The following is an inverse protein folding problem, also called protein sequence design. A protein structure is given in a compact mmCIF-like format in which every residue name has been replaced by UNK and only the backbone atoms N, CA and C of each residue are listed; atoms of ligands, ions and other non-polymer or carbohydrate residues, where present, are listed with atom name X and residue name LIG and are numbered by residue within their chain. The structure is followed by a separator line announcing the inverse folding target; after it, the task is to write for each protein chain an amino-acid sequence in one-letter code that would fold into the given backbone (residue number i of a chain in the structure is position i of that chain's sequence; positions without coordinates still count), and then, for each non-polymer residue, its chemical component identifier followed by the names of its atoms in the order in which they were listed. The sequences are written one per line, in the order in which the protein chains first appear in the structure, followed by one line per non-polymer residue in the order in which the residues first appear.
data_IF_978366879286
#
_entry.id   IF_978366879286
#
_cell.length_a   1.000
_cell.length_b   1.000
_cell.length_c   1.000
_cell.angle_alpha   90.00
_cell.angle_beta   90.00
_cell.angle_gamma   90.00
#
_symmetry.space_group_name_H-M   'P 1'
#
loop_
_entity.id
_entity.type
_entity.pdbx_description
1 polymer ?
#
# COMPACT_ATOMS: atom_id res chain seq x y z
N UNK A 1 -18.25 -16.39 29.27
CA UNK A 1 -18.44 -15.58 28.28
C UNK A 1 -17.83 -14.57 29.26
N UNK A 2 -16.31 -14.14 28.80
CA UNK A 2 -15.34 -13.23 29.55
C UNK A 2 -15.36 -12.28 29.37
N UNK A 3 -16.29 -11.42 30.01
CA UNK A 3 -16.41 -9.74 29.79
C UNK A 3 -15.44 -8.63 29.85
N UNK A 4 -14.33 -8.94 30.64
CA UNK A 4 -13.43 -8.09 31.00
C UNK A 4 -12.35 -7.96 29.52
N UNK A 5 -12.01 -9.30 29.04
CA UNK A 5 -11.26 -9.45 27.86
C UNK A 5 -12.41 -9.25 26.80
N UNK A 6 -13.68 -9.42 26.27
CA UNK A 6 -14.54 -8.59 25.52
C UNK A 6 -14.15 -7.33 25.74
N UNK A 7 -13.83 -6.57 26.39
CA UNK A 7 -14.78 -4.74 26.70
C UNK A 7 -12.39 -4.53 26.17
N UNK A 8 -11.77 -4.98 26.27
CA UNK A 8 -10.48 -5.06 26.08
C UNK A 8 -10.36 -5.18 24.81
N UNK A 9 -10.93 -6.32 24.06
CA UNK A 9 -10.90 -6.37 22.24
C UNK A 9 -11.20 -4.87 21.87
N UNK A 10 -12.43 -4.94 22.22
CA UNK A 10 -13.26 -3.88 21.46
C UNK A 10 -13.04 -2.74 21.92
N UNK A 11 -12.58 -2.32 23.05
CA UNK A 11 -11.63 -0.77 22.90
C UNK A 11 -10.40 -0.91 22.34
N UNK A 12 -9.72 -2.12 22.02
CA UNK A 12 -8.57 -1.86 20.95
C UNK A 12 -8.72 -1.78 19.61
N UNK A 13 -9.88 -2.18 19.07
CA UNK A 13 -9.89 -2.07 18.06
C UNK A 13 -11.32 -0.97 17.60
N UNK A 14 -11.56 0.36 18.69
CA UNK A 14 -11.86 1.83 18.47
C UNK A 14 -13.63 1.03 18.75
N UNK A 15 -13.80 0.21 19.07
CA UNK A 15 -15.46 -0.12 18.65
C UNK A 15 -16.12 0.63 19.76
N UNK A 16 -15.87 0.83 20.54
CA UNK A 16 -16.87 1.59 22.10
C UNK A 16 -15.78 2.46 22.12
N UNK A 17 -16.16 3.99 21.71
CA UNK A 17 -15.61 5.37 22.09
C UNK A 17 -15.37 5.01 23.91
N UNK A 18 -14.48 4.87 24.73
CA UNK A 18 -14.49 5.29 26.27
C UNK A 18 -14.26 6.26 26.83
N UNK A 19 -15.16 6.85 27.47
CA UNK A 19 -15.38 7.99 28.25
C UNK A 19 -14.06 8.93 28.07
N UNK A 20 -13.22 10.02 27.53
CA UNK A 20 -12.75 10.73 27.15
C UNK A 20 -12.30 11.63 28.06
N UNK A 21 -12.18 11.15 29.40
CA UNK A 21 -11.31 11.88 30.67
C UNK A 21 -9.47 10.93 31.06
N UNK A 22 -9.40 10.10 30.96
CA UNK A 22 -8.38 9.35 31.58
C UNK A 22 -7.07 9.80 30.46
N UNK A 23 -7.72 9.90 29.09
CA UNK A 23 -6.58 9.77 28.33
C UNK A 23 -5.68 10.96 28.53
N UNK A 24 -6.25 12.59 29.42
CA UNK A 24 -5.78 13.68 29.53
C UNK A 24 -4.42 13.55 30.48
N UNK A 25 -4.31 12.73 31.35
CA UNK A 25 -3.57 12.92 32.32
C UNK A 25 -1.71 11.52 32.23
N UNK A 26 -1.82 11.11 31.34
CA UNK A 26 -0.48 10.93 30.33
C UNK A 26 -0.17 11.49 29.24
N UNK A 27 0.80 11.99 29.12
CA UNK A 27 1.43 12.88 27.97
C UNK A 27 1.94 11.76 26.73
N UNK A 28 0.55 10.70 26.48
CA UNK A 28 1.26 9.82 25.33
C UNK A 28 0.74 10.66 24.00
N UNK A 29 1.52 11.22 23.32
CA UNK A 29 1.05 11.75 22.50
C UNK A 29 0.77 10.82 21.08
N UNK A 30 -0.20 11.81 20.56
CA UNK A 30 -0.70 10.36 19.99
C UNK A 30 0.02 10.14 18.61
N UNK A 31 0.28 8.92 18.52
CA UNK A 31 0.98 8.31 17.71
C UNK A 31 1.10 9.00 16.09
N UNK A 32 1.80 10.18 15.48
CA UNK A 32 1.79 10.40 14.15
C UNK A 32 1.25 9.27 13.62
N UNK A 33 0.18 9.91 12.51
CA UNK A 33 -0.42 9.36 11.41
C UNK A 33 0.72 8.63 10.71
N UNK A 34 0.88 6.89 10.42
CA UNK A 34 1.15 6.65 9.32
C UNK A 34 0.96 7.02 7.81
N UNK A 35 1.85 7.94 7.38
CA UNK A 35 0.94 8.35 6.09
C UNK A 35 1.74 7.47 5.44
N UNK A 36 0.51 6.33 5.56
CA UNK A 36 0.33 5.99 4.11
C UNK A 36 -0.10 7.29 3.06
N UNK A 37 0.88 7.47 2.02
CA UNK A 37 1.01 8.78 1.15
C UNK A 37 -0.54 8.58 0.64
N UNK A 38 -2.04 9.50 0.80
CA UNK A 38 -2.88 9.30 -0.59
C UNK A 38 -2.26 9.83 -1.78
N UNK A 39 -2.11 9.08 -2.64
CA UNK A 39 -1.96 9.51 -4.05
C UNK A 39 -0.26 10.06 -4.38
N UNK A 40 0.20 9.26 -5.04
CA UNK A 40 1.70 9.48 -5.00
C UNK A 40 1.75 11.06 -6.39
N UNK A 41 2.79 10.88 -6.57
CA UNK A 41 3.53 12.80 -7.36
C UNK A 41 3.55 12.26 -8.59
N UNK A 42 2.56 12.93 -9.38
CA UNK A 42 3.22 13.30 -11.09
C UNK A 42 4.18 14.53 -10.95
N UNK A 43 5.34 14.16 -12.21
CA UNK A 43 6.61 14.58 -12.47
C UNK A 43 5.95 15.76 -13.65
N UNK A 44 6.07 16.76 -13.92
CA UNK A 44 5.47 16.89 -15.12
C UNK A 44 6.83 18.23 -15.38
N UNK A 45 7.44 17.72 -16.88
CA UNK A 45 8.02 18.54 -16.87
C UNK A 45 8.17 19.37 -18.18
N UNK A 46 8.48 20.65 -18.50
CA UNK A 46 7.82 21.32 -19.69
C UNK A 46 7.71 23.02 -19.63
N UNK A 47 8.14 23.83 -20.93
CA UNK A 47 8.61 25.58 -20.83
C UNK A 47 7.05 26.29 -19.69
N UNK A 48 5.85 25.60 -19.88
CA UNK A 48 4.70 26.38 -19.19
C UNK A 48 4.16 27.32 -20.08
N UNK A 49 3.66 26.37 -21.42
CA UNK A 49 2.74 26.78 -21.86
C UNK A 49 1.62 26.53 -21.66
N UNK A 50 0.38 26.87 -22.53
CA UNK A 50 -0.87 26.69 -22.56
C UNK A 50 -1.06 25.39 -22.16
N UNK A 51 -0.15 24.22 -22.87
CA UNK A 51 -0.59 22.72 -23.02
C UNK A 51 0.11 22.12 -21.77
N UNK A 52 0.75 22.79 -21.16
CA UNK A 52 1.14 22.03 -19.44
C UNK A 52 0.50 22.77 -18.75
N UNK A 53 -0.11 23.78 -18.67
CA UNK A 53 -1.13 24.33 -17.50
C UNK A 53 -2.32 23.27 -17.37
N UNK A 54 -3.09 22.84 -18.73
CA UNK A 54 -4.14 22.01 -18.99
C UNK A 54 -3.82 20.70 -19.09
N UNK A 55 -2.89 20.15 -18.85
CA UNK A 55 -2.07 18.80 -18.32
C UNK A 55 -2.39 19.24 -16.60
N UNK A 56 -1.27 20.10 -16.13
CA UNK A 56 -1.43 19.60 -14.49
C UNK A 56 -3.06 19.93 -13.84
N UNK A 57 -3.67 21.03 -14.67
CA UNK A 57 -5.03 21.09 -14.52
C UNK A 57 -6.15 19.77 -14.09
N UNK A 58 -5.60 18.77 -15.75
CA UNK A 58 -6.78 17.76 -15.39
C UNK A 58 -5.49 16.28 -14.61
N UNK A 59 -4.53 16.84 -14.20
CA UNK A 59 -3.94 15.60 -13.25
C UNK A 59 -4.51 15.63 -11.58
N UNK A 60 -4.73 17.32 -11.89
CA UNK A 60 -4.81 18.02 -10.26
C UNK A 60 -6.66 17.45 -10.11
N UNK A 61 -7.34 17.52 -11.28
CA UNK A 61 -8.54 17.52 -11.35
C UNK A 61 -8.82 15.61 -10.99
N UNK A 62 -8.09 15.33 -11.70
CA UNK A 62 -8.08 13.53 -11.12
C UNK A 62 -7.89 13.23 -9.58
N UNK A 63 -7.46 14.11 -9.38
CA UNK A 63 -6.94 14.20 -7.59
C UNK A 63 -5.45 13.72 -7.30
N UNK A 64 -4.74 13.76 -8.44
CA UNK A 64 -3.42 13.57 -8.58
C UNK A 64 -2.50 14.94 -7.93
N UNK A 65 -1.43 14.93 -6.80
CA UNK A 65 -0.56 15.75 -6.43
C UNK A 65 0.39 15.74 -7.72
N UNK A 66 1.02 17.14 -7.76
CA UNK A 66 1.95 17.76 -8.94
C UNK A 66 2.91 17.79 -8.62
N UNK A 67 4.18 17.59 -9.10
CA UNK A 67 5.48 18.21 -9.48
C UNK A 67 5.92 18.84 -10.14
N UNK A 68 5.79 19.98 -10.53
CA UNK A 68 6.09 20.57 -11.91
C UNK A 68 7.65 21.00 -12.03
N UNK A 69 8.30 20.84 -12.97
CA UNK A 69 9.32 21.43 -13.38
C UNK A 69 9.05 22.80 -14.27
N UNK A 70 9.08 24.00 -14.07
CA UNK A 70 9.56 25.00 -14.68
C UNK A 70 11.06 25.05 -15.01
N UNK A 71 11.41 24.99 -16.18
CA UNK A 71 12.52 24.74 -16.57
C UNK A 71 13.40 25.79 -16.43
N UNK A 72 14.68 26.65 -15.62
CA UNK A 72 14.82 27.83 -15.84
C UNK A 72 15.75 28.31 -17.05
N UNK A 73 15.06 29.86 -17.49
CA UNK A 73 15.34 29.90 -19.10
C UNK A 73 17.18 30.28 -18.82
N UNK A 74 17.98 30.54 -19.80
CA UNK A 74 19.51 31.37 -19.92
C UNK A 74 19.60 32.67 -20.16
N UNK A 75 20.18 33.12 -19.28
CA UNK A 75 20.06 34.60 -18.82
C UNK A 75 19.03 35.04 -17.59
N UNK A 76 18.73 34.18 -16.86
CA UNK A 76 18.34 34.91 -15.56
C UNK A 76 19.35 34.32 -14.09
N UNK A 77 19.99 34.83 -13.89
CA UNK A 77 20.79 35.04 -12.49
C UNK A 77 21.47 33.19 -12.23
N UNK A 78 22.23 33.58 -11.23
CA UNK A 78 23.08 31.81 -10.76
C UNK A 78 22.47 30.85 -10.60
N UNK A 79 22.82 29.55 -10.84
CA UNK A 79 21.93 28.70 -10.94
C UNK A 79 21.87 28.69 -9.28
N UNK A 80 20.08 28.37 -8.93
CA UNK A 80 19.74 27.46 -8.05
C UNK A 80 19.95 26.74 -7.29
N UNK A 81 20.30 26.23 -6.31
CA UNK A 81 20.75 24.85 -6.25
C UNK A 81 19.24 24.63 -5.72
N UNK A 82 18.70 22.58 -5.75
CA UNK A 82 17.55 22.06 -5.32
C UNK A 82 16.81 23.28 -3.89
N UNK A 83 17.98 22.68 -2.87
CA UNK A 83 17.56 23.09 -1.68
C UNK A 83 17.32 24.76 -1.54
N UNK A 84 17.37 25.41 -2.71
CA UNK A 84 17.37 26.96 -3.03
C UNK A 84 16.31 27.07 -3.63
N UNK A 85 16.00 26.12 -4.37
CA UNK A 85 14.69 26.41 -5.37
C UNK A 85 13.54 27.23 -4.70
N UNK A 86 13.05 28.53 -5.39
CA UNK A 86 11.85 29.02 -4.80
C UNK A 86 10.60 28.44 -5.40
N UNK A 87 9.91 27.79 -4.42
CA UNK A 87 8.87 27.10 -4.33
C UNK A 87 7.63 28.75 -4.86
N UNK A 88 7.63 28.90 -6.21
CA UNK A 88 6.73 30.03 -6.40
C UNK A 88 5.36 29.36 -6.12
N UNK A 89 4.93 30.38 -4.65
CA UNK A 89 3.16 30.68 -5.10
C UNK A 89 2.39 29.69 -5.57
N UNK A 90 2.08 28.45 -4.32
CA UNK A 90 1.20 27.39 -4.21
C UNK A 90 -0.42 28.36 -4.13
N UNK A 91 -0.50 28.42 -5.49
CA UNK A 91 -2.03 28.21 -6.18
C UNK A 91 -2.44 27.43 -6.01
N UNK A 92 -2.63 26.34 -5.23
CA UNK A 92 -2.97 24.53 -5.17
C UNK A 92 -2.18 24.24 -4.12
N UNK A 93 -3.00 23.28 -3.31
CA UNK A 93 -2.08 23.03 -2.08
C UNK A 93 -1.74 21.12 -2.95
N UNK A 94 -2.10 21.12 -4.15
CA UNK A 94 -1.92 19.75 -5.24
C UNK A 94 -0.48 20.26 -6.14
N UNK A 95 -0.23 21.22 -6.08
CA UNK A 95 0.82 22.24 -7.17
C UNK A 95 1.98 22.18 -6.53
N UNK A 96 3.09 21.54 -6.63
CA UNK A 96 5.12 21.98 -6.12
C UNK A 96 5.62 22.19 -7.39
N UNK A 97 5.71 23.59 -7.18
CA UNK A 97 6.46 24.05 -8.78
C UNK A 97 7.98 24.31 -8.29
N UNK A 98 8.79 23.59 -8.97
CA UNK A 98 9.91 23.76 -9.31
C UNK A 98 10.97 24.64 -10.19
N UNK A 99 11.46 25.26 -9.81
CA UNK A 99 12.70 26.22 -11.11
C UNK A 99 13.87 25.39 -10.53
N UNK A 100 14.30 24.62 -11.53
CA UNK A 100 15.29 23.95 -12.00
C UNK A 100 15.94 24.32 -13.57
N UNK A 101 17.06 23.99 -13.74
CA UNK A 101 18.02 23.74 -14.87
C UNK A 101 18.32 22.35 -15.27
N UNK A 102 17.02 21.51 -16.02
CA UNK A 102 17.06 20.61 -15.95
C UNK A 102 18.23 19.80 -16.96
N UNK A 103 19.03 20.96 -18.08
CA UNK A 103 20.14 20.28 -18.87
C UNK A 103 21.43 19.93 -17.34
N UNK A 104 21.58 20.81 -16.67
CA UNK A 104 22.27 20.40 -15.24
C UNK A 104 22.20 19.62 -14.54
N UNK A 105 22.99 18.43 -14.81
CA UNK A 105 23.14 16.79 -14.13
C UNK A 105 23.00 17.24 -12.70
N UNK A 106 23.60 18.51 -12.20
CA UNK A 106 23.72 18.07 -10.76
C UNK A 106 22.24 18.62 -10.02
N UNK A 107 21.61 19.31 -10.77
CA UNK A 107 20.39 19.30 -10.54
C UNK A 107 19.19 17.86 -10.57
N UNK A 108 19.73 16.67 -11.07
CA UNK A 108 19.16 15.39 -11.32
C UNK A 108 19.09 14.99 -9.85
N UNK A 109 18.73 15.10 -8.98
CA UNK A 109 18.90 14.02 -7.54
C UNK A 109 17.78 12.96 -7.57
N UNK A 110 18.14 12.14 -6.50
CA UNK A 110 16.96 11.18 -5.97
C UNK A 110 15.78 11.87 -5.64
N UNK A 111 16.36 12.61 -4.90
CA UNK A 111 15.21 13.31 -4.17
C UNK A 111 14.15 14.15 -4.68
N UNK A 112 14.57 14.48 -5.95
CA UNK A 112 13.47 14.77 -7.55
C UNK A 112 12.52 13.71 -7.46
N UNK A 113 12.64 12.80 -7.56
CA UNK A 113 11.94 10.97 -7.48
C UNK A 113 11.19 10.79 -6.61
N UNK A 114 11.23 11.27 -5.17
CA UNK A 114 10.34 11.45 -3.84
C UNK A 114 9.20 10.84 -4.21
N UNK A 115 8.64 9.80 -4.01
CA UNK A 115 7.01 10.10 -4.11
C UNK A 115 6.66 9.81 -5.75
N UNK A 116 7.27 10.23 -6.55
CA UNK A 116 7.02 10.07 -8.11
C UNK A 116 6.53 8.69 -8.63
N UNK A 117 5.44 8.60 -9.50
CA UNK A 117 5.19 7.84 -9.39
C UNK A 117 5.08 7.38 -11.23
N UNK A 118 5.29 8.28 -12.04
CA UNK A 118 5.14 8.87 -13.60
C UNK A 118 5.53 10.11 -13.60
N UNK A 119 6.40 10.15 -14.92
CA UNK A 119 6.60 11.60 -15.06
C UNK A 119 6.05 11.69 -16.60
N UNK A 120 5.33 12.97 -16.50
CA UNK A 120 5.03 13.48 -17.77
C UNK A 120 5.89 14.87 -18.97
N UNK A 121 6.62 13.93 -20.17
CA UNK A 121 7.68 14.87 -20.34
C UNK A 121 6.87 15.76 -21.52
N UNK A 122 6.57 17.30 -21.78
CA UNK A 122 6.02 17.63 -22.65
C UNK A 122 7.37 17.99 -23.65
N UNK A 123 7.85 17.44 -25.14
CA UNK A 123 9.06 17.81 -25.82
C UNK A 123 8.95 19.19 -26.11
N UNK A 124 10.09 19.27 -25.94
CA UNK A 124 10.96 20.96 -26.25
C UNK A 124 12.16 20.52 -26.70
N UNK A 125 12.93 20.98 -27.73
CA UNK A 125 14.29 20.99 -28.37
C UNK A 125 15.10 21.34 -27.37
N UNK A 126 15.16 22.59 -26.43
CA UNK A 126 16.08 22.73 -25.59
C UNK A 126 16.40 21.87 -24.38
N UNK A 127 14.98 20.94 -24.31
CA UNK A 127 15.22 20.47 -22.90
C UNK A 127 15.72 18.85 -23.23
N UNK A 128 15.76 18.37 -24.18
CA UNK A 128 16.23 16.91 -24.52
C UNK A 128 17.66 16.12 -24.30
N UNK A 129 18.83 17.32 -23.80
CA UNK A 129 19.51 16.63 -23.12
C UNK A 129 19.31 16.19 -21.07
N UNK A 130 18.98 17.33 -21.12
CA UNK A 130 18.54 17.26 -19.86
C UNK A 130 17.34 16.43 -19.35
N UNK A 131 16.13 15.73 -20.11
CA UNK A 131 15.31 14.97 -20.38
C UNK A 131 15.92 13.58 -20.42
N UNK A 132 17.26 13.53 -21.15
CA UNK A 132 17.43 11.65 -21.50
C UNK A 132 18.19 11.50 -19.87
N UNK A 133 18.95 12.33 -19.25
CA UNK A 133 19.45 12.18 -17.50
C UNK A 133 18.42 12.08 -17.02
N UNK A 134 17.54 12.58 -16.89
CA UNK A 134 16.07 12.61 -15.84
C UNK A 134 15.84 10.72 -16.09
N UNK A 135 15.56 10.39 -17.55
CA UNK A 135 15.16 9.38 -18.08
C UNK A 135 15.73 7.67 -17.49
N UNK A 136 17.30 8.14 -17.28
CA UNK A 136 18.02 7.60 -16.78
C UNK A 136 18.21 7.30 -15.46
N UNK A 137 17.70 8.61 -14.44
CA UNK A 137 17.62 8.84 -13.09
C UNK A 137 16.54 8.14 -12.74
N UNK A 138 15.39 8.20 -13.33
CA UNK A 138 13.92 7.67 -13.24
C UNK A 138 13.91 6.04 -13.61
N UNK A 139 14.28 5.55 -14.30
CA UNK A 139 15.16 3.99 -14.36
C UNK A 139 15.74 3.47 -13.22
N UNK A 140 16.63 4.32 -12.65
CA UNK A 140 17.38 3.52 -11.68
C UNK A 140 16.62 3.71 -10.38
N UNK A 141 15.28 4.88 -10.52
CA UNK A 141 14.75 4.77 -9.15
C UNK A 141 13.29 4.69 -9.07
N UNK A 142 12.80 4.90 -10.17
CA UNK A 142 11.45 4.36 -9.97
C UNK A 142 11.06 2.71 -10.50
N UNK A 143 11.00 2.11 -8.72
CA UNK A 143 11.05 0.65 -8.73
C UNK A 143 9.66 0.07 -9.66
N UNK A 144 9.89 -1.02 -10.16
CA UNK A 144 8.71 -1.91 -10.92
C UNK A 144 7.39 -2.11 -9.89
N UNK A 145 6.64 -1.37 -9.63
CA UNK A 145 5.28 -1.34 -8.71
C UNK A 145 4.56 -2.71 -8.87
N UNK A 146 5.36 -3.82 -9.81
CA UNK A 146 4.26 -5.40 -9.48
C UNK A 146 4.09 -5.53 -8.45
N UNK A 147 4.58 -5.47 -7.04
CA UNK A 147 4.68 -5.83 -6.06
C UNK A 147 4.18 -4.17 -4.97
N UNK A 148 3.80 -4.08 -3.84
CA UNK A 148 3.78 -3.70 -2.87
C UNK A 148 3.76 -4.19 -1.67
N UNK A 149 4.50 -3.81 -0.78
CA UNK A 149 5.00 -4.28 0.63
C UNK A 149 4.20 -3.63 1.84
N UNK A 150 3.01 -4.15 2.25
CA UNK A 150 1.97 -3.84 2.76
C UNK A 150 2.64 -4.28 4.53
N UNK A 151 3.23 -5.02 5.15
CA UNK A 151 4.19 -5.64 6.35
C UNK A 151 5.14 -6.18 5.60
N UNK A 152 6.35 -5.64 6.38
CA UNK A 152 7.49 -6.05 6.33
C UNK A 152 7.43 -6.51 7.84
N UNK A 153 7.93 -7.32 8.16
CA UNK A 153 8.04 -7.93 9.84
C UNK A 153 9.61 -7.98 10.09
N UNK A 154 10.06 -8.11 8.50
CA UNK A 154 11.91 -8.26 8.91
C UNK A 154 12.46 -7.35 9.39
N UNK A 155 11.96 -5.82 9.65
CA UNK A 155 12.03 -4.75 9.85
C UNK A 155 10.85 -3.74 10.32
N UNK A 156 10.64 -4.35 11.73
CA UNK A 156 9.69 -3.79 12.36
C UNK A 156 9.45 -2.70 12.76
N UNK A 157 8.80 -2.21 12.69
CA UNK A 157 8.06 -0.38 13.08
C UNK A 157 7.53 -0.52 14.65
N UNK A 158 7.41 0.22 15.15
CA UNK A 158 6.68 0.41 16.52
C UNK A 158 5.47 0.35 15.93
N UNK A 159 5.20 1.24 14.82
CA UNK A 159 3.71 1.08 14.42
C UNK A 159 3.07 -0.11 14.32
N UNK A 160 4.04 -0.86 13.61
CA UNK A 160 3.69 -3.08 13.04
C UNK A 160 3.70 -3.14 13.87
N UNK A 161 4.52 -3.14 15.12
CA UNK A 161 4.25 -3.87 16.64
C UNK A 161 3.04 -3.63 17.09
N UNK A 162 2.07 -2.42 16.95
CA UNK A 162 1.09 -1.96 17.41
C UNK A 162 -0.56 -1.79 17.25
N UNK A 163 -0.31 -1.88 16.04
CA UNK A 163 -1.81 -2.22 14.99
C UNK A 163 -2.40 -3.99 15.06
N UNK A 164 -1.56 -4.83 15.38
CA UNK A 164 -1.84 -6.29 15.20
C UNK A 164 -2.59 -6.60 16.51
N UNK A 165 -3.88 -7.21 17.16
CA UNK A 165 -4.62 -7.37 18.15
C UNK A 165 -5.15 -8.95 18.17
N UNK A 166 -4.80 -9.62 18.96
CA UNK A 166 -6.06 -10.65 19.09
C UNK A 166 -7.33 -10.73 19.62
N UNK A 167 -7.96 -11.54 18.76
CA UNK A 167 -9.65 -11.87 18.68
C UNK A 167 -9.97 -13.00 18.82
N UNK A 168 -9.85 -13.63 19.84
CA UNK A 168 -10.21 -15.28 20.19
C UNK A 168 -11.18 -15.84 20.39
N UNK A 169 -11.76 -16.97 20.43
CA UNK A 169 -13.01 -17.63 20.52
C UNK A 169 -13.65 -17.31 21.96
N UNK A 170 -12.59 -16.49 23.08
CA UNK A 170 -13.41 -16.49 24.44
C UNK A 170 -14.18 -15.55 24.18
N UNK A 171 -14.06 -14.63 22.98
CA UNK A 171 -15.64 -13.40 22.50
C UNK A 171 -16.64 -14.21 22.47
N UNK A 172 -16.57 -15.33 22.38
CA UNK A 172 -17.62 -16.33 22.24
C UNK A 172 -18.00 -17.65 23.33
N UNK A 173 -17.22 -17.31 24.40
CA UNK A 173 -17.33 -18.33 25.60
C UNK A 173 -16.04 -19.63 25.62
N UNK A 174 -15.04 -19.40 24.34
CA UNK A 174 -14.17 -20.50 24.47
C UNK A 174 -13.17 -20.23 25.48
N UNK A 175 -11.79 -20.57 24.84
CA UNK A 175 -10.59 -20.71 25.86
C UNK A 175 -9.19 -20.78 25.46
N UNK A 176 -9.63 -20.06 24.01
CA UNK A 176 -8.39 -19.73 23.28
C UNK A 176 -7.92 -18.78 23.88
N UNK A 177 -6.16 -18.90 24.04
CA UNK A 177 -5.01 -17.46 23.90
C UNK A 177 -4.29 -17.20 23.25
N UNK A 178 -4.34 -16.48 22.14
CA UNK A 178 -3.51 -16.02 21.86
C UNK A 178 -2.67 -14.78 21.65
N UNK A 179 -1.47 -14.46 21.00
CA UNK A 179 -0.98 -12.89 20.54
C UNK A 179 0.08 -13.45 19.22
N UNK A 180 0.40 -12.02 19.01
CA UNK A 180 1.57 -11.68 17.67
C UNK A 180 2.41 -10.84 18.32
N UNK A 181 4.06 -11.08 18.23
CA UNK A 181 4.82 -10.55 18.25
C UNK A 181 6.30 -10.80 17.69
N UNK A 182 6.97 -9.76 17.67
CA UNK A 182 8.50 -9.65 16.78
C UNK A 182 9.11 -10.41 17.25
N UNK A 183 9.82 -11.20 16.32
CA UNK A 183 10.74 -12.18 16.82
C UNK A 183 11.98 -11.85 15.78
N UNK A 184 13.18 -12.37 15.58
CA UNK A 184 14.34 -12.04 14.90
C UNK A 184 13.79 -12.58 13.47
N UNK A 185 13.50 -11.34 12.48
CA UNK A 185 13.29 -11.51 11.34
C UNK A 185 11.52 -11.81 10.70
N UNK A 186 10.91 -11.55 11.74
CA UNK A 186 9.23 -12.35 11.57
C UNK A 186 8.61 -11.54 12.44
N UNK A 187 7.16 -11.38 12.02
CA UNK A 187 6.03 -11.66 13.65
C UNK A 187 5.87 -13.30 13.78
N UNK A 188 5.53 -13.75 15.26
CA UNK A 188 5.37 -14.95 15.58
C UNK A 188 3.72 -14.76 16.09
N UNK A 189 2.94 -15.03 15.36
CA UNK A 189 1.05 -15.44 15.92
C UNK A 189 1.08 -16.74 16.08
N UNK A 190 1.34 -17.08 17.65
CA UNK A 190 1.27 -18.04 18.53
C UNK A 190 0.12 -17.93 19.80
N UNK A 191 0.17 -19.23 19.97
CA UNK A 191 -0.82 -19.60 21.23
C UNK A 191 -1.54 -20.68 21.62
N UNK A 192 -2.20 -20.74 22.06
CA UNK A 192 -2.95 -22.00 22.53
C UNK A 192 -4.31 -22.17 22.08
N UNK A 193 -4.70 -23.03 21.18
CA UNK A 193 -6.08 -23.19 20.72
C UNK A 193 -7.01 -24.46 21.60
N UNK A 194 -8.15 -24.02 21.82
CA UNK A 194 -9.09 -24.94 22.71
C UNK A 194 -10.50 -25.42 21.94
N UNK A 195 -11.10 -26.43 21.76
CA UNK A 195 -12.11 -27.14 21.14
C UNK A 195 -12.97 -27.00 22.55
N UNK A 196 -12.84 -26.46 23.64
CA UNK A 196 -13.18 -26.84 24.85
C UNK A 196 -14.47 -25.34 25.08
N UNK A 197 -16.22 -25.47 25.47
CA UNK A 197 -16.99 -24.35 25.29
C UNK A 197 -17.34 -23.99 23.93
N UNK A 198 -17.47 -24.93 23.11
CA UNK A 198 -17.80 -24.30 21.75
C UNK A 198 -17.02 -23.90 21.13
N UNK A 199 -15.91 -23.73 21.55
CA UNK A 199 -14.57 -22.85 21.35
C UNK A 199 -14.03 -23.67 19.55
N UNK A 200 -12.86 -23.39 19.65
CA UNK A 200 -11.82 -23.85 18.42
C UNK A 200 -11.42 -22.80 17.05
N UNK A 201 -10.95 -20.97 17.82
CA UNK A 201 -10.00 -20.52 17.19
C UNK A 201 -9.49 -19.54 17.84
N UNK A 202 -8.90 -19.16 17.29
CA UNK A 202 -7.28 -18.17 17.41
C UNK A 202 -7.02 -17.36 16.22
N UNK A 203 -6.99 -15.69 17.02
CA UNK A 203 -6.96 -14.81 15.19
C UNK A 203 -6.41 -13.56 15.86
N UNK A 204 -5.29 -13.08 15.23
CA UNK A 204 -5.04 -11.60 15.05
C UNK A 204 -5.49 -10.96 14.03
N UNK A 205 -5.80 -9.19 14.25
CA UNK A 205 -6.32 -8.58 13.00
C UNK A 205 -5.77 -7.23 13.49
N UNK A 206 -5.50 -6.17 11.99
CA UNK A 206 -5.04 -4.83 12.44
C UNK A 206 -5.92 -4.56 13.00
N UNK A 207 -5.82 -3.23 13.15
CA UNK A 207 -6.68 -2.04 13.68
C UNK A 207 -7.29 -1.71 11.72
N UNK A 208 -8.27 -0.74 12.05
CA UNK A 208 -8.93 -0.26 11.21
C UNK A 208 -7.85 0.45 10.16
N UNK A 209 -7.24 0.33 9.15
CA UNK A 209 -6.04 1.45 8.42
C UNK A 209 -6.68 2.38 7.82
N UNK A 210 -5.61 3.42 8.59
CA UNK A 210 -6.23 4.97 7.98
C UNK A 210 -5.30 5.50 7.45
N UNK A 211 -5.02 5.80 5.61
CA UNK A 211 -5.76 5.69 5.00
C UNK A 211 -6.48 4.23 4.51
N UNK A 212 -7.43 3.76 3.79
CA UNK A 212 -7.58 2.73 3.67
C UNK A 212 -6.82 2.80 1.87
N UNK A 213 -6.23 1.12 2.22
CA UNK A 213 -5.46 0.60 1.08
C UNK A 213 -6.16 0.50 -0.10
N UNK A 214 -5.33 1.49 -1.16
CA UNK A 214 -5.67 1.01 -2.96
C UNK A 214 -5.35 -0.25 -3.02
N UNK A 215 -5.45 -0.88 -3.58
CA UNK A 215 -4.71 -2.51 -4.22
C UNK A 215 -5.28 -2.82 -5.48
N UNK A 216 -6.64 -2.31 -6.45
CA UNK A 216 -7.15 -2.14 -7.26
C UNK A 216 -6.07 -2.39 -8.78
N UNK A 217 -4.66 -2.41 -8.36
CA UNK A 217 -4.22 -2.70 -9.58
C UNK A 217 -3.14 -4.31 -9.36
N UNK A 218 -3.61 -4.23 -8.48
CA UNK A 218 -2.81 -5.72 -7.77
C UNK A 218 -3.78 -6.95 -8.18
N UNK A 219 -3.10 -7.86 -8.18
CA UNK A 219 -4.21 -10.02 -8.35
C UNK A 219 -4.07 -10.49 -7.40
N UNK A 220 -3.38 -10.20 -5.88
CA UNK A 220 -3.65 -10.54 -5.04
C UNK A 220 -2.91 -10.35 -3.58
N UNK A 221 -2.36 -10.73 -2.74
CA UNK A 221 -1.75 -10.72 -1.55
C UNK A 221 -0.48 -12.26 -1.68
N UNK A 222 0.71 -11.96 -1.51
CA UNK A 222 1.71 -12.78 -0.77
C UNK A 222 1.94 -12.89 0.43
N UNK A 223 1.96 -13.43 1.31
CA UNK A 223 2.44 -14.32 2.55
C UNK A 223 3.79 -14.80 2.43
N UNK A 224 4.69 -14.44 3.08
CA UNK A 224 5.99 -15.37 3.20
C UNK A 224 5.57 -15.59 5.24
N UNK A 225 5.84 -17.19 4.84
CA UNK A 225 5.15 -17.79 6.27
C UNK A 225 6.04 -19.19 6.06
N UNK A 226 6.43 -18.99 7.95
CA UNK A 226 7.10 -20.49 8.61
C UNK A 226 5.61 -21.00 9.56
N UNK A 227 5.20 -22.12 9.02
CA UNK A 227 3.77 -22.73 9.59
C UNK A 227 4.48 -24.20 10.51
N UNK A 228 3.37 -24.05 11.20
CA UNK A 228 3.34 -25.26 11.57
C UNK A 228 2.95 -26.22 11.87
N UNK A 229 2.61 -26.82 10.39
CA UNK A 229 1.49 -27.98 9.61
C UNK A 229 0.24 -27.74 9.86
N UNK A 230 -0.40 -26.50 10.58
CA UNK A 230 -1.72 -26.47 10.25
C UNK A 230 -1.84 -25.68 9.33
N UNK A 231 -3.33 -25.83 8.53
CA UNK A 231 -4.39 -25.36 8.22
C UNK A 231 -4.61 -23.23 8.56
N UNK A 232 -4.19 -22.55 8.09
CA UNK A 232 -4.65 -21.09 8.59
C UNK A 232 -5.28 -20.44 7.29
N UNK A 233 -6.22 -19.29 7.42
CA UNK A 233 -6.83 -18.47 7.20
C UNK A 233 -6.46 -16.79 7.23
N UNK A 234 -6.28 -16.25 6.16
CA UNK A 234 -6.17 -15.14 5.36
C UNK A 234 -7.86 -14.34 5.56
N UNK A 235 -7.84 -13.25 6.16
CA UNK A 235 -9.08 -12.51 5.44
C UNK A 235 -8.82 -11.02 5.25
N UNK A 236 -9.60 -10.22 4.50
CA UNK A 236 -9.39 -9.21 3.92
C UNK A 236 -10.56 -8.26 4.08
N UNK A 237 -10.50 -6.95 4.89
CA UNK A 237 -12.11 -6.44 5.23
C UNK A 237 -12.08 -4.80 4.25
N UNK A 238 -12.98 -4.75 3.67
CA UNK A 238 -12.85 -3.33 3.07
C UNK A 238 -14.28 -2.67 3.74
N UNK A 239 -14.33 -2.62 5.23
CA UNK A 239 -15.57 -2.27 5.77
C UNK A 239 -15.31 -1.74 7.00
N UNK A 240 -15.09 -0.98 7.71
CA UNK A 240 -14.25 -0.37 9.19
C UNK A 240 -15.29 -0.93 10.61
N UNK A 241 -16.41 -1.83 10.44
CA UNK A 241 -16.86 -2.11 11.32
C UNK A 241 -16.50 -3.52 11.86
N UNK A 242 -16.77 -3.41 13.32
CA UNK A 242 -16.22 -4.77 14.02
C UNK A 242 -16.34 -5.71 13.28
N UNK A 243 -17.88 -6.51 13.24
CA UNK A 243 -18.70 -7.68 13.14
C UNK A 243 -18.92 -7.19 11.63
N UNK A 244 -18.32 -7.22 10.16
CA UNK A 244 -18.38 -7.15 9.06
C UNK A 244 -18.25 -8.20 8.07
N UNK A 245 -18.50 -8.07 7.15
CA UNK A 245 -17.87 -8.82 5.65
C UNK A 245 -16.77 -8.80 5.66
N UNK A 246 -16.38 -9.92 5.56
CA UNK A 246 -14.79 -10.27 5.55
C UNK A 246 -14.34 -11.30 3.92
N UNK A 247 -13.22 -10.88 3.58
CA UNK A 247 -13.39 -11.66 2.10
C UNK A 247 -11.98 -12.65 2.53
N UNK A 248 -12.09 -14.08 2.97
CA UNK A 248 -11.65 -15.33 3.61
C UNK A 248 -10.74 -16.28 2.30
N UNK A 249 -9.52 -16.72 2.43
CA UNK A 249 -8.74 -17.48 1.99
C UNK A 249 -7.98 -18.67 2.54
N UNK A 250 -8.03 -19.70 2.98
CA UNK A 250 -8.07 -20.80 3.42
C UNK A 250 -6.16 -21.33 2.36
N UNK A 251 -5.32 -21.48 3.63
CA UNK A 251 -3.67 -22.05 2.64
C UNK A 251 -3.19 -23.27 4.03
N UNK A 252 -3.20 -23.79 3.30
CA UNK A 252 -2.06 -24.96 4.30
C UNK A 252 -0.38 -24.57 4.26
N UNK A 253 0.12 -24.77 5.95
CA UNK A 253 1.65 -24.88 6.05
C UNK A 253 2.33 -26.48 5.81
N UNK A 254 3.50 -26.03 6.03
CA UNK A 254 4.54 -27.26 6.41
C UNK A 254 5.19 -27.03 7.33
N UNK A 255 5.32 -27.69 8.72
CA UNK A 255 5.98 -27.71 9.65
C UNK A 255 7.56 -27.24 9.38
N UNK A 256 8.10 -26.18 10.05
CA UNK A 256 9.30 -25.71 9.99
C UNK A 256 9.87 -25.06 8.60
N UNK A 257 8.94 -24.60 7.62
CA UNK A 257 9.36 -24.47 6.21
C UNK A 257 8.64 -22.95 6.11
N UNK A 258 9.61 -22.22 5.26
CA UNK A 258 9.11 -21.37 4.70
C UNK A 258 8.50 -21.01 3.38
N UNK A 259 7.11 -20.90 3.50
CA UNK A 259 6.47 -20.62 2.09
C UNK A 259 6.05 -19.68 1.58
N UNK A 260 5.71 -18.85 0.07
CA UNK A 260 5.25 -18.22 -0.43
C UNK A 260 3.60 -18.49 -0.90
N UNK A 261 2.79 -17.84 -0.04
CA UNK A 261 1.82 -17.98 -0.25
C UNK A 261 0.68 -17.45 -1.42
N UNK A 262 0.56 -17.06 -2.32
CA UNK A 262 -0.31 -16.45 -3.25
C UNK A 262 -1.73 -17.03 -3.11
N UNK A 263 -2.20 -15.28 -2.95
CA UNK A 263 -3.50 -15.48 -2.79
C UNK A 263 -4.23 -14.25 -3.77
N UNK A 264 -5.14 -15.11 -4.74
CA UNK A 264 -5.76 -13.98 -5.80
C UNK A 264 -6.91 -13.89 -5.09
N UNK A 265 -7.24 -12.17 -5.15
CA UNK A 265 -8.12 -11.90 -4.81
C UNK A 265 -9.64 -12.58 -5.45
N UNK A 266 -9.50 -12.81 -6.60
CA UNK A 266 -10.54 -13.58 -7.43
C UNK A 266 -10.88 -15.07 -6.81
N UNK A 267 -9.94 -15.56 -6.04
CA UNK A 267 -10.04 -16.32 -4.96
C UNK A 267 -10.69 -16.53 -3.88
N UNK A 268 -10.86 -15.45 -3.22
CA UNK A 268 -11.13 -14.87 -2.17
C UNK A 268 -13.14 -15.17 -1.63
N UNK A 269 -13.09 -15.68 -1.00
CA UNK A 269 -14.60 -16.35 -0.52
C UNK A 269 -14.92 -15.10 0.26
N UNK A 270 -16.12 -14.50 0.05
CA UNK A 270 -16.77 -13.44 1.26
C UNK A 270 -17.53 -14.07 2.18
N UNK A 271 -17.23 -14.17 3.16
CA UNK A 271 -18.18 -14.80 4.72
C UNK A 271 -18.52 -13.72 5.89
N UNK A 272 -19.63 -13.82 6.32
CA UNK A 272 -19.68 -13.41 7.49
C UNK A 272 -19.98 -14.17 8.78
N UNK A 273 -19.12 -14.36 9.79
CA UNK A 273 -18.59 -15.59 10.82
C UNK A 273 -18.48 -16.46 10.41
N UNK A 274 -17.84 -16.94 9.79
CA UNK A 274 -17.34 -18.21 8.31
C UNK A 274 -18.60 -18.71 7.90
N UNK A 275 -19.64 -18.48 7.71
CA UNK A 275 -20.82 -18.82 6.93
C UNK A 275 -20.49 -17.81 5.23
N UNK A 276 -20.51 -18.71 4.22
CA UNK A 276 -20.07 -18.00 2.76
C UNK A 276 -21.34 -17.49 2.74
N UNK A 277 -21.37 -16.03 1.88
CA UNK A 277 -22.04 -14.99 1.50
C UNK A 277 -22.31 -15.05 -0.09
N UNK A 278 -22.90 -15.79 -0.68
CA UNK A 278 -22.73 -15.94 -2.29
C UNK A 278 -23.53 -14.95 -2.87
N UNK A 279 -24.06 -14.26 -2.48
CA UNK A 279 -24.30 -12.67 -2.92
C UNK A 279 -23.86 -11.36 -2.63
N UNK A 280 -22.74 -11.56 -1.58
CA UNK A 280 -21.88 -9.91 -1.67
C UNK A 280 -21.04 -10.17 -2.74
N UNK A 281 -21.10 -8.77 -3.03
CA UNK A 281 -20.09 -8.14 -4.08
C UNK A 281 -18.62 -8.39 -4.20
N UNK A 282 -18.09 -8.54 -4.89
CA UNK A 282 -16.67 -8.75 -5.21
C UNK A 282 -16.24 -7.97 -3.83
N UNK A 283 -14.81 -8.57 -3.65
CA UNK A 283 -13.88 -7.70 -3.16
C UNK A 283 -13.49 -5.71 -3.36
N UNK A 284 -13.90 -4.60 -2.90
CA UNK A 284 -13.39 -3.69 -3.18
C UNK A 284 -12.31 -3.48 -2.80
N UNK A 285 -11.16 -3.61 -3.56
CA UNK A 285 -9.91 -3.32 -3.68
C UNK A 285 -9.24 -2.05 -3.39
N UNK A 286 -10.22 -1.13 -3.52
CA UNK A 286 -9.70 0.38 -3.35
C UNK A 286 -9.80 0.89 -1.95
N UNK A 287 -10.72 -0.01 -1.07
CA UNK A 287 -10.99 0.13 0.05
C UNK A 287 -10.77 -0.82 1.22
N UNK A 288 -9.81 -1.49 1.22
CA UNK A 288 -8.84 -2.37 1.78
C UNK A 288 -8.27 -1.71 3.32
N UNK A 289 -8.89 -1.98 4.24
CA UNK A 289 -8.85 -1.61 5.76
C UNK A 289 -8.29 -2.25 6.83
N UNK A 290 -8.43 -3.84 6.64
CA UNK A 290 -8.02 -4.56 7.69
C UNK A 290 -7.52 -5.91 7.14
N UNK A 291 -6.58 -6.75 7.50
CA UNK A 291 -5.97 -7.57 7.58
C UNK A 291 -6.35 -8.50 8.80
N UNK A 292 -6.59 -9.81 8.60
CA UNK A 292 -6.39 -10.99 9.64
C UNK A 292 -6.15 -12.26 9.18
N UNK A 293 -5.40 -13.11 10.33
CA UNK A 293 -4.73 -14.06 10.42
C UNK A 293 -5.55 -15.02 11.05
N UNK A 294 -6.68 -16.29 10.76
CA UNK A 294 -7.35 -17.00 11.92
C UNK A 294 -6.16 -18.58 11.78
N UNK A 295 -6.11 -19.50 12.89
CA UNK A 295 -5.94 -20.92 12.68
C UNK A 295 -7.63 -21.31 13.64
N UNK A 296 -7.87 -22.22 12.68
CA UNK A 296 -9.99 -22.59 13.05
C UNK A 296 -10.08 -23.46 13.12
N UNK A 297 -10.70 -24.60 13.72
CA UNK A 297 -11.17 -25.73 13.87
C UNK A 297 -12.48 -25.85 12.74
N UNK A 298 -13.05 -24.74 11.99
CA UNK A 298 -13.82 -24.67 11.25
C UNK A 298 -13.55 -23.96 10.09
N UNK A 299 -13.86 -24.54 8.96
CA UNK A 299 -13.75 -24.11 7.29
C UNK A 299 -15.16 -23.22 7.05
N UNK A 300 -15.20 -23.32 5.97
CA UNK A 300 -16.49 -22.81 5.44
C UNK A 300 -17.73 -23.62 5.49
N UNK A 301 -18.89 -22.98 6.08
CA UNK A 301 -20.11 -23.55 6.08
C UNK A 301 -20.10 -24.33 7.46
N UNK A 302 -19.56 -24.44 8.20
CA UNK A 302 -19.32 -25.48 9.14
C UNK A 302 -18.79 -26.52 8.91
N UNK A 303 -17.87 -26.68 8.06
CA UNK A 303 -16.98 -27.73 7.19
C UNK A 303 -16.01 -27.61 8.64
N UNK A 304 -15.11 -29.20 8.57
CA UNK A 304 -13.75 -29.63 9.69
C UNK A 304 -13.07 -28.73 9.01
N UNK A 305 -11.79 -27.55 9.72
CA UNK A 305 -10.47 -28.01 9.14
C UNK A 305 -9.91 -29.46 8.98
N UNK A 306 -9.00 -30.01 7.85
CA UNK A 306 -8.72 -31.19 7.76
C UNK A 306 -7.30 -31.09 8.17
N UNK A 307 -6.78 -30.05 8.42
CA UNK A 307 -5.30 -30.02 9.11
C UNK A 307 -5.20 -29.63 10.43
N UNK A 308 -6.43 -29.03 11.36
CA UNK A 308 -6.51 -28.46 12.32
C UNK A 308 -6.11 -29.66 13.55
N UNK A 309 -5.35 -28.73 14.75
CA UNK A 309 -4.78 -29.69 15.88
C UNK A 309 -5.30 -28.26 16.88
N UNK A 310 -5.84 -29.23 17.79
CA UNK A 310 -6.06 -28.28 19.48
C UNK A 310 -4.71 -28.28 19.85
N UNK A 311 -4.24 -27.10 20.79
CA UNK A 311 -3.27 -27.05 21.68
C UNK A 311 -2.29 -25.92 20.79
N UNK A 312 -0.95 -25.91 21.32
CA UNK A 312 -0.12 -25.33 20.86
C UNK A 312 0.29 -24.70 19.86
N UNK A 313 0.01 -23.49 19.20
CA UNK A 313 0.06 -23.64 17.62
C UNK A 313 1.44 -22.32 17.37
N UNK A 314 1.64 -22.38 16.00
CA UNK A 314 3.04 -21.13 16.00
C UNK A 314 2.60 -20.81 14.17
N UNK A 315 2.46 -19.89 14.15
CA UNK A 315 2.91 -19.09 12.43
C UNK A 315 3.94 -18.14 12.38
N UNK A 316 4.97 -18.32 11.85
CA UNK A 316 5.97 -17.15 11.59
C UNK A 316 5.25 -16.62 10.48
N UNK A 317 5.38 -15.16 10.00
CA UNK A 317 5.40 -14.11 9.39
C UNK A 317 5.99 -13.24 8.54
N UNK A 318 6.99 -13.44 7.78
CA UNK A 318 8.12 -12.40 6.95
C UNK A 318 7.40 -10.84 7.14
N UNK A 319 6.63 -11.42 5.58
CA UNK A 319 6.20 -10.19 5.29
C UNK A 319 4.49 -10.60 4.52
N UNK A 320 3.96 -9.71 4.53
CA UNK A 320 2.41 -9.14 3.40
C UNK A 320 2.67 -8.44 2.90
N UNK A 321 2.87 -8.44 1.30
CA UNK A 321 2.81 -7.71 0.33
C UNK A 321 1.59 -8.01 -0.72
N UNK A 322 1.26 -7.52 -1.63
CA UNK A 322 0.13 -7.11 -2.83
C UNK A 322 1.16 -7.46 -3.88
N UNK A 323 0.95 -8.76 -5.24
CA UNK A 323 1.31 -9.37 -6.13
C UNK A 323 0.62 -8.97 -7.28
N UNK A 324 1.37 -9.53 -8.54
CA UNK A 324 0.70 -9.15 -10.26
C UNK A 324 0.24 -7.86 -9.79
N UNK A 325 0.98 -6.39 -9.85
CA UNK A 325 0.83 -5.04 -10.26
C UNK A 325 0.76 -5.38 -11.50
N UNK A 326 -0.01 -4.54 -12.08
CA UNK A 326 0.14 -4.15 -13.19
C UNK A 326 1.42 -2.91 -13.54
N UNK A 327 2.45 -3.23 -14.62
CA UNK A 327 3.63 -2.19 -14.64
C UNK A 327 2.94 -0.65 -15.25
N UNK A 328 2.88 0.18 -14.33
CA UNK A 328 2.14 1.13 -14.55
C UNK A 328 2.80 2.37 -15.48
N UNK A 329 2.67 2.78 -16.32
CA UNK A 329 3.34 3.86 -17.01
C UNK A 329 3.81 5.05 -16.59
N UNK A 330 5.40 4.59 -16.11
CA UNK A 330 5.97 5.36 -15.89
C UNK A 330 6.79 6.34 -16.40
N UNK A 331 6.64 6.78 -17.97
CA UNK A 331 7.32 7.74 -18.71
C UNK A 331 6.02 7.92 -19.89
N UNK A 332 5.46 9.17 -19.96
CA UNK A 332 4.87 9.81 -20.83
C UNK A 332 5.45 10.68 -21.32
N UNK A 333 5.75 10.42 -22.99
CA UNK A 333 6.10 11.76 -23.69
C UNK A 333 5.12 12.28 -24.02
N UNK A 334 5.07 13.46 -24.26
CA UNK A 334 3.69 14.40 -25.30
C UNK A 334 4.80 15.38 -26.31
N UNK A 335 4.27 14.74 -27.52
CA UNK A 335 4.87 15.41 -28.74
C UNK A 335 4.07 16.01 -29.99
N UNK A 336 5.06 16.94 -30.51
CA UNK A 336 4.27 17.57 -31.64
C UNK A 336 5.33 17.01 -32.75
N UNK A 337 6.30 16.41 -33.11
CA UNK A 337 6.86 16.29 -33.82
C UNK A 337 8.41 15.03 -33.63
N UNK A 338 9.14 14.54 -34.13
CA UNK A 338 10.26 13.68 -34.02
C UNK A 338 10.84 13.78 -32.86
N UNK A 339 11.25 13.20 -31.89
CA UNK A 339 12.32 13.24 -30.77
C UNK A 339 12.69 11.80 -30.78
N UNK A 340 13.92 11.94 -32.03
CA UNK A 340 14.12 10.17 -32.01
C UNK A 340 15.75 10.27 -30.27
N UNK A 341 16.09 11.22 -29.85
CA UNK A 341 16.81 11.11 -28.87
C UNK A 341 16.02 10.58 -27.45
N UNK A 342 15.28 11.30 -27.17
CA UNK A 342 14.47 10.86 -26.30
C UNK A 342 13.81 9.24 -26.45
N UNK A 343 13.28 8.79 -27.44
CA UNK A 343 12.51 7.75 -27.68
C UNK A 343 13.68 6.41 -27.86
N UNK A 344 14.98 6.99 -28.41
CA UNK A 344 15.84 5.67 -28.37
C UNK A 344 16.39 6.06 -26.67
N UNK A 345 16.43 6.85 -25.66
CA UNK A 345 16.88 6.70 -24.35
C UNK A 345 15.59 5.92 -23.85
N UNK A 346 14.26 5.95 -23.65
CA UNK A 346 13.23 5.22 -23.60
C UNK A 346 13.67 3.77 -23.35
N UNK A 347 14.03 3.33 -24.64
CA UNK A 347 14.36 2.19 -25.33
C UNK A 347 14.99 1.68 -24.51
N UNK A 348 16.47 1.85 -23.97
CA UNK A 348 17.29 1.58 -23.24
C UNK A 348 17.18 1.64 -21.75
N UNK A 349 15.81 1.58 -21.25
CA UNK A 349 15.51 1.84 -20.21
C UNK A 349 14.85 0.74 -19.73
N UNK A 350 14.23 0.06 -18.50
CA UNK A 350 13.40 -0.75 -18.06
C UNK A 350 12.12 0.06 -17.83
N UNK A 351 11.69 1.70 -18.15
CA UNK A 351 10.84 2.11 -17.49
C UNK A 351 9.33 1.70 -18.45
N UNK A 352 8.50 1.52 -17.87
CA UNK A 352 6.89 1.35 -18.95
C UNK A 352 7.03 2.79 -19.47
N UNK A 353 6.84 2.97 -20.82
CA UNK A 353 6.52 4.41 -21.54
C UNK A 353 5.32 4.57 -22.56
N UNK A 354 4.75 5.71 -22.67
CA UNK A 354 3.58 5.70 -23.51
C UNK A 354 4.44 7.30 -24.48
N UNK A 355 3.96 6.89 -25.53
CA UNK A 355 3.85 7.92 -26.65
C UNK A 355 2.63 8.90 -26.71
N UNK A 356 2.19 10.43 -26.58
CA UNK A 356 1.23 10.73 -26.84
C UNK A 356 1.34 11.77 -27.91
N UNK A 357 0.88 11.96 -28.79
CA UNK A 357 0.39 13.24 -30.05
C UNK A 357 -0.28 14.74 -28.76
N UNK A 358 0.67 15.54 -29.03
CA UNK A 358 -0.22 17.30 -28.47
C UNK A 358 -1.39 17.39 -28.71
N UNK A 359 -1.70 16.65 -29.90
CA UNK A 359 -3.57 17.46 -30.94
C UNK A 359 -4.33 16.19 -30.11
N UNK A 360 -3.46 15.40 -29.03
CA UNK A 360 -4.34 14.19 -28.71
C UNK A 360 -4.10 14.24 -27.50
N UNK A 361 -3.98 15.74 -26.58
CA UNK A 361 -3.87 15.23 -25.23
C UNK A 361 -4.79 14.98 -24.09
N UNK A 362 -5.97 15.33 -24.67
CA UNK A 362 -7.27 15.07 -23.73
C UNK A 362 -7.10 13.23 -23.50
N UNK A 363 -6.54 12.31 -23.80
CA UNK A 363 -6.37 11.26 -23.59
C UNK A 363 -4.65 10.79 -22.65
N UNK A 364 -3.63 12.35 -22.48
CA UNK A 364 -2.79 12.02 -21.40
C UNK A 364 -3.25 11.60 -20.08
N UNK A 365 -4.51 11.56 -19.93
CA UNK A 365 -4.89 11.11 -18.45
C UNK A 365 -5.38 9.64 -18.57
N UNK A 366 -5.84 9.20 -19.41
CA UNK A 366 -6.70 7.52 -19.62
C UNK A 366 -5.82 6.83 -19.29
#
# INVERSE_FOLDING_TARGET
MNVGRFVQTLTYFDVIPLCSWWRRFRGIEQPKTVGVEGVGVILIVGKGHDLDKRIIEEVVNKGCRVRWIHPQMEGTGSAIPLADSVVIANTSPQVETLVLDINNSANLTPDLLTDVESIIYLSHPDLDSGITNLINLADRQLQDRTEKLIFDFTQPSVEISSIWGAIDDVVMGGVSDSNIRMVDGAARFSGNVSTANSGGFASVRTRNLEPRLDLSNYQGIELKVKGDGQRYKLFVRTNAGWDSLAYSYSFDTAYNSWLNVQIPFDRMVAVFRAKTVPSAPSINLSEICAFQIMLSKFEYDGQLNPQFQPGNFSLEIASLKAYGGNKLTQFVLVENGENFSVKQALKNTNLAYKFVQSYESDRICS
#
